data_IF_928133223070
#
_entry.id   IF_928133223070
#
_cell.length_a   1.000
_cell.length_b   1.000
_cell.length_c   1.000
_cell.angle_alpha   90.00
_cell.angle_beta   90.00
_cell.angle_gamma   90.00
#
_symmetry.space_group_name_H-M   'P 1'
#
loop_
_entity.id
_entity.type
_entity.pdbx_description
1 polymer ?
#
# COMPACT_ATOMS: atom_id res chain seq x y z
N UNK A 1 -12.88 5.09 -6.13
CA UNK A 1 -12.29 3.73 -5.72
C UNK A 1 -10.61 3.65 -5.20
N UNK A 2 -10.61 3.32 -4.60
CA UNK A 2 -8.83 3.16 -4.10
C UNK A 2 -8.47 2.16 -4.19
N UNK A 3 -7.00 1.88 -4.68
CA UNK A 3 -6.52 0.37 -5.34
C UNK A 3 -7.24 -0.81 -4.40
N UNK A 4 -7.14 -1.80 -4.43
CA UNK A 4 -7.53 -2.76 -3.38
C UNK A 4 -6.01 -2.99 -2.66
N UNK A 5 -5.84 -3.04 -1.36
CA UNK A 5 -4.69 -2.50 -0.67
C UNK A 5 -4.24 -4.34 -0.65
N UNK A 6 -2.76 -4.78 -0.47
CA UNK A 6 -2.48 -5.79 -0.11
C UNK A 6 -2.42 -6.00 1.38
N UNK A 7 -3.25 -6.82 2.15
CA UNK A 7 -2.20 -6.80 3.59
C UNK A 7 -1.74 -8.10 4.17
N UNK A 8 -1.07 -8.04 4.90
CA UNK A 8 -0.14 -9.64 5.11
C UNK A 8 -1.06 -10.54 6.27
N UNK A 9 -2.59 -9.79 6.67
CA UNK A 9 -2.75 -10.67 7.34
C UNK A 9 -4.39 -9.66 7.25
N UNK A 10 -5.20 -10.79 8.26
CA UNK A 10 -6.49 -9.94 8.21
C UNK A 10 -6.49 -8.94 9.26
N UNK A 11 -5.72 -9.12 10.66
CA UNK A 11 -5.31 -8.56 11.81
C UNK A 11 -4.84 -7.49 11.45
N UNK A 12 -3.78 -7.71 10.37
CA UNK A 12 -3.06 -6.33 10.10
C UNK A 12 -4.25 -5.28 8.94
N UNK A 13 -4.69 -6.12 8.37
CA UNK A 13 -5.78 -4.62 8.03
C UNK A 13 -6.86 -4.45 8.82
N UNK A 14 -7.77 -4.63 9.71
CA UNK A 14 -8.16 -4.43 10.81
C UNK A 14 -7.47 -2.89 11.36
N UNK A 15 -5.94 -3.14 12.35
CA UNK A 15 -5.42 -2.43 12.47
C UNK A 15 -4.96 -1.38 11.99
N UNK A 16 -4.62 -1.92 10.22
CA UNK A 16 -4.54 -0.46 9.34
C UNK A 16 -5.76 0.39 9.28
N UNK A 17 -7.01 -0.19 9.01
CA UNK A 17 -8.50 0.91 8.89
C UNK A 17 -8.08 1.23 10.08
N UNK A 18 -7.72 1.16 11.68
CA UNK A 18 -7.76 1.89 12.81
C UNK A 18 -7.03 2.80 12.35
N UNK A 19 -5.85 2.72 12.07
CA UNK A 19 -5.12 4.03 11.70
C UNK A 19 -5.48 5.09 10.90
N UNK A 20 -5.90 4.14 9.69
CA UNK A 20 -6.57 5.17 8.62
C UNK A 20 -7.37 5.98 9.42
N UNK A 21 -8.40 5.62 10.00
CA UNK A 21 -9.70 6.30 10.98
C UNK A 21 -9.01 7.43 11.60
N UNK A 22 -7.90 7.02 12.40
CA UNK A 22 -6.94 8.08 13.58
C UNK A 22 -6.26 9.10 12.63
N UNK A 23 -5.63 8.80 11.60
CA UNK A 23 -4.95 9.76 10.84
C UNK A 23 -6.30 10.97 9.95
N UNK A 24 -7.27 10.42 9.48
CA UNK A 24 -8.62 11.24 8.92
C UNK A 24 -8.99 11.58 10.23
N UNK A 25 -9.25 11.72 11.21
CA UNK A 25 -9.56 12.15 12.28
C UNK A 25 -7.96 13.64 13.19
N UNK A 26 -6.93 13.31 12.09
CA UNK A 26 -6.23 14.36 12.50
C UNK A 26 -5.05 13.81 14.15
N UNK A 27 -5.41 12.45 14.96
CA UNK A 27 -5.03 11.98 15.69
C UNK A 27 -3.27 11.49 15.57
N UNK A 28 -3.47 11.20 14.36
CA UNK A 28 -1.55 10.39 14.39
C UNK A 28 -1.37 11.44 12.91
N UNK A 29 0.07 11.63 12.45
CA UNK A 29 0.65 12.32 11.43
C UNK A 29 0.69 11.01 10.65
N UNK A 30 1.20 12.07 9.40
CA UNK A 30 1.45 11.35 7.69
C UNK A 30 3.23 9.79 8.37
N UNK A 31 3.77 10.70 9.16
CA UNK A 31 4.89 9.53 9.22
C UNK A 31 4.65 8.45 9.93
N UNK A 32 3.51 8.74 11.47
CA UNK A 32 2.90 7.60 12.20
C UNK A 32 2.16 6.62 11.26
N UNK A 33 1.22 7.16 9.95
CA UNK A 33 0.50 6.48 9.18
C UNK A 33 1.41 5.34 8.23
N UNK A 34 2.64 6.46 7.50
CA UNK A 34 3.34 5.67 6.69
C UNK A 34 4.26 4.17 7.90
N UNK A 35 4.15 3.92 8.77
CA UNK A 35 5.14 3.11 9.72
C UNK A 35 3.86 2.27 9.60
N UNK A 36 2.11 2.71 10.18
CA UNK A 36 1.38 1.71 9.61
C UNK A 36 1.37 0.79 7.99
N UNK A 37 0.98 1.72 7.01
CA UNK A 37 1.86 1.17 5.74
C UNK A 37 2.69 -0.09 6.07
N UNK A 38 3.99 0.56 6.33
CA UNK A 38 4.89 -0.66 6.14
C UNK A 38 4.77 -1.64 7.15
N UNK A 39 4.29 -2.01 8.11
CA UNK A 39 3.89 -3.03 8.90
C UNK A 39 2.81 -3.75 8.69
N UNK A 40 1.45 -2.96 8.22
CA UNK A 40 0.73 -3.86 7.69
C UNK A 40 0.06 -3.78 6.21
N UNK A 41 0.90 -3.00 5.24
CA UNK A 41 0.83 -3.86 4.28
C UNK A 41 1.85 -4.81 3.54
N UNK A 42 1.38 -5.43 2.62
CA UNK A 42 2.54 -6.02 1.34
C UNK A 42 3.45 -5.71 0.31
N UNK A 43 5.02 -5.32 0.87
CA UNK A 43 5.44 -4.61 0.06
C UNK A 43 5.60 -4.60 -1.17
N UNK A 44 5.70 -4.05 -2.25
CA UNK A 44 5.41 -3.63 -3.52
C UNK A 44 6.95 -4.30 -3.86
N UNK A 45 6.67 -5.32 -4.72
CA UNK A 45 7.80 -5.89 -5.20
C UNK A 45 8.98 -5.23 -5.83
N UNK A 46 10.29 -5.20 -5.71
CA UNK A 46 10.57 -4.30 -6.78
C UNK A 46 10.91 -4.87 -8.51
N UNK A 47 10.89 -3.68 -9.23
CA UNK A 47 10.47 -4.33 -10.70
C UNK A 47 11.75 -4.59 -11.07
N UNK A 48 12.28 -4.31 -12.13
CA UNK A 48 13.65 -4.77 -13.24
C UNK A 48 12.97 -3.55 -14.30
N UNK A 49 13.72 -2.52 -14.96
CA UNK A 49 13.77 -2.35 -15.84
C UNK A 49 12.82 -2.98 -17.32
N UNK A 50 13.31 -4.26 -17.47
CA UNK A 50 12.94 -5.04 -18.42
C UNK A 50 11.59 -5.60 -18.12
N UNK A 51 11.24 -6.17 -16.67
CA UNK A 51 9.99 -6.06 -16.11
C UNK A 51 8.84 -5.26 -16.24
N UNK A 52 9.61 -3.72 -16.00
CA UNK A 52 8.41 -2.83 -15.76
C UNK A 52 8.31 -2.57 -17.70
N UNK A 53 9.17 -2.22 -18.63
CA UNK A 53 8.80 -2.67 -20.24
C UNK A 53 7.67 -3.57 -20.76
N UNK A 54 8.14 -4.79 -20.00
CA UNK A 54 7.44 -6.14 -21.09
C UNK A 54 5.86 -5.77 -20.18
N UNK A 55 6.13 -5.17 -18.66
CA UNK A 55 4.63 -4.81 -18.09
C UNK A 55 3.97 -3.73 -18.79
N UNK A 56 4.60 -2.67 -19.32
CA UNK A 56 3.65 -1.57 -20.01
C UNK A 56 3.50 -2.16 -21.60
N UNK A 57 4.11 -2.80 -22.21
CA UNK A 57 3.82 -3.02 -23.66
C UNK A 57 2.78 -4.59 -23.25
N UNK A 58 2.68 -5.15 -22.39
CA UNK A 58 1.63 -6.61 -21.95
C UNK A 58 0.19 -5.38 -22.01
N UNK A 59 -0.10 -4.48 -21.11
CA UNK A 59 -0.71 -3.92 -20.65
C UNK A 59 -1.28 -2.40 -21.96
N UNK A 60 -0.77 -2.43 -22.86
CA UNK A 60 -0.52 -1.87 -23.66
C UNK A 60 -0.57 -0.12 -23.60
N UNK A 61 0.45 0.17 -22.38
CA UNK A 61 0.27 1.87 -21.91
C UNK A 61 1.72 2.03 -22.46
N UNK A 62 2.46 2.11 -23.32
CA UNK A 62 3.42 2.07 -23.65
C UNK A 62 3.69 3.68 -24.23
#
# INVERSE_FOLDING_TARGET
MGRPRGYKSNVKAALHETALDLHEAGLIDKETMRRFDESCLTPVRKFTAEEIRALREREQVG
#
